data_IF_619707643771
#
_entry.id   IF_619707643771
#
_cell.length_a   1.000
_cell.length_b   1.000
_cell.length_c   1.000
_cell.angle_alpha   90.00
_cell.angle_beta   90.00
_cell.angle_gamma   90.00
#
_symmetry.space_group_name_H-M   'P 1'
#
loop_
_entity.id
_entity.type
_entity.pdbx_description
1 polymer ?
#
# COMPACT_ATOMS: atom_id res chain seq x y z
N UNK A 1 55.20 -36.21 19.65
CA UNK A 1 55.09 -35.45 18.53
C UNK A 1 53.51 -35.29 18.68
N UNK A 2 52.73 -34.09 18.98
CA UNK A 2 51.48 -33.67 19.15
C UNK A 2 51.53 -32.04 18.28
N UNK A 3 50.71 -32.19 17.12
CA UNK A 3 50.66 -31.18 15.94
C UNK A 3 49.71 -30.28 16.70
N UNK A 4 49.37 -29.16 16.68
CA UNK A 4 48.79 -28.08 16.85
C UNK A 4 47.47 -28.36 16.03
N UNK A 5 46.24 -27.68 16.67
CA UNK A 5 45.13 -27.63 16.15
C UNK A 5 44.57 -26.49 14.86
N UNK A 6 44.03 -26.72 14.15
CA UNK A 6 43.57 -25.89 12.87
C UNK A 6 42.30 -24.60 14.11
N UNK A 7 42.59 -23.51 13.94
CA UNK A 7 41.27 -22.74 13.60
C UNK A 7 40.35 -22.36 12.95
N UNK A 8 39.39 -23.02 12.60
CA UNK A 8 38.60 -22.63 11.74
C UNK A 8 37.43 -21.58 11.89
N UNK A 9 37.36 -20.21 11.57
CA UNK A 9 36.80 -19.18 11.72
C UNK A 9 35.72 -19.05 10.93
N UNK A 10 35.19 -18.84 11.20
CA UNK A 10 33.30 -18.50 10.83
C UNK A 10 33.72 -17.41 10.35
N UNK A 11 33.21 -17.52 8.72
CA UNK A 11 32.57 -15.98 7.58
C UNK A 11 31.57 -15.92 8.03
N UNK A 12 31.55 -14.83 8.26
CA UNK A 12 29.99 -14.04 7.89
C UNK A 12 29.72 -13.94 6.88
N UNK A 13 28.58 -14.24 6.32
CA UNK A 13 27.73 -14.35 5.29
C UNK A 13 27.18 -12.98 4.68
N UNK A 14 28.14 -11.84 4.73
CA UNK A 14 27.31 -10.55 3.93
C UNK A 14 26.88 -10.30 2.70
N UNK A 15 26.25 -9.33 2.36
CA UNK A 15 25.83 -9.28 1.10
C UNK A 15 25.74 -9.95 0.00
N UNK A 16 24.52 -10.68 -0.38
CA UNK A 16 24.42 -11.50 -1.82
C UNK A 16 25.23 -10.71 -2.90
N UNK A 17 26.19 -11.21 -3.79
CA UNK A 17 26.67 -11.14 -4.79
C UNK A 17 25.55 -11.87 -6.03
N UNK A 18 24.95 -10.26 -6.71
CA UNK A 18 24.17 -10.95 -7.61
C UNK A 18 25.22 -10.37 -8.95
N UNK A 19 24.70 -11.00 -10.50
CA UNK A 19 25.65 -10.75 -11.45
C UNK A 19 25.31 -9.42 -11.76
N UNK A 20 25.72 -8.49 -12.61
CA UNK A 20 25.38 -7.36 -12.94
C UNK A 20 24.83 -7.55 -14.40
N UNK A 21 23.35 -7.42 -14.52
CA UNK A 21 22.82 -7.94 -15.38
C UNK A 21 21.40 -7.91 -15.66
N UNK A 22 20.73 -8.18 -14.52
CA UNK A 22 19.30 -8.74 -14.54
C UNK A 22 18.62 -7.10 -14.64
N UNK A 23 17.94 -6.79 -15.49
CA UNK A 23 17.08 -5.52 -15.46
C UNK A 23 15.90 -5.60 -14.22
N UNK A 24 16.49 -5.35 -13.36
CA UNK A 24 15.34 -4.84 -11.92
C UNK A 24 14.60 -3.53 -12.47
N UNK A 25 12.97 -4.11 -12.06
CA UNK A 25 11.89 -3.43 -12.60
C UNK A 25 11.76 -2.31 -11.32
N UNK A 26 12.04 -0.62 -11.66
CA UNK A 26 11.89 -0.04 -10.39
C UNK A 26 10.00 0.42 -11.23
N UNK A 27 9.20 0.54 -10.32
CA UNK A 27 8.01 1.01 -10.05
C UNK A 27 7.87 2.65 -9.04
N UNK A 28 7.77 3.70 -9.79
CA UNK A 28 7.26 4.96 -9.03
C UNK A 28 5.63 4.78 -8.67
N UNK A 29 5.16 4.58 -7.54
CA UNK A 29 4.20 4.99 -7.48
C UNK A 29 3.37 5.82 -6.71
N UNK A 30 2.75 7.07 -7.84
CA UNK A 30 2.03 8.10 -7.71
C UNK A 30 1.05 8.07 -6.84
N UNK A 31 0.66 8.13 -5.85
CA UNK A 31 -0.32 7.60 -4.89
C UNK A 31 -1.07 8.58 -3.73
N UNK A 32 -2.19 8.39 -3.36
CA UNK A 32 -2.66 9.26 -2.02
C UNK A 32 -3.19 8.53 -1.06
N UNK A 33 -3.12 8.45 0.55
CA UNK A 33 -4.13 7.93 1.52
C UNK A 33 -5.49 8.33 1.39
N UNK A 34 -5.88 8.91 1.12
CA UNK A 34 -7.20 9.36 0.91
C UNK A 34 -8.08 9.12 -0.72
N UNK A 35 -7.04 8.82 -1.52
CA UNK A 35 -7.12 8.00 -2.93
C UNK A 35 -8.21 6.71 -2.89
N UNK A 36 -9.42 7.23 -2.82
CA UNK A 36 -10.24 5.62 -2.77
C UNK A 36 -9.94 4.52 -4.17
N UNK A 37 -9.42 4.76 -5.36
CA UNK A 37 -9.02 4.27 -6.48
C UNK A 37 -7.47 3.68 -6.01
N UNK A 38 -6.50 4.26 -5.18
CA UNK A 38 -5.75 3.48 -4.93
C UNK A 38 -5.74 2.63 -3.63
N UNK A 39 -6.92 2.76 -2.99
CA UNK A 39 -7.50 1.66 -2.24
C UNK A 39 -7.85 0.56 -2.96
N UNK A 40 -8.65 1.03 -3.55
CA UNK A 40 -9.16 -0.02 -4.58
C UNK A 40 -7.76 -0.94 -5.90
N UNK A 41 -7.34 -0.33 -5.86
CA UNK A 41 -5.81 -1.29 -6.62
C UNK A 41 -5.00 -2.09 -5.90
N UNK A 42 -5.06 -2.12 -4.15
CA UNK A 42 -4.24 -2.59 -3.31
C UNK A 42 -4.48 -4.36 -3.79
N UNK A 43 -5.34 -4.74 -4.18
CA UNK A 43 -5.48 -6.31 -4.09
C UNK A 43 -4.15 -6.67 -5.41
N UNK A 44 -4.43 -5.86 -6.47
CA UNK A 44 -3.69 -6.27 -7.67
C UNK A 44 -2.08 -5.63 -7.50
N UNK A 45 -1.95 -5.15 -6.74
CA UNK A 45 -0.62 -4.23 -6.23
C UNK A 45 0.06 -4.94 -5.34
N UNK A 46 -0.57 -5.57 -4.38
CA UNK A 46 0.06 -6.59 -3.44
C UNK A 46 0.25 -7.88 -4.11
N UNK A 47 -0.75 -8.29 -4.63
CA UNK A 47 -0.22 -9.43 -5.95
C UNK A 47 0.73 -9.57 -6.99
N UNK A 48 1.28 -8.44 -7.26
CA UNK A 48 2.42 -7.72 -8.14
C UNK A 48 3.54 -7.85 -7.32
N UNK A 49 4.06 -7.39 -5.93
CA UNK A 49 4.77 -7.31 -5.22
C UNK A 49 5.49 -8.24 -4.92
N UNK A 50 4.03 -9.24 -4.67
CA UNK A 50 4.29 -10.33 -4.13
C UNK A 50 4.88 -11.72 -4.87
N UNK A 51 4.31 -11.45 -6.37
CA UNK A 51 4.55 -12.56 -7.53
C UNK A 51 6.46 -11.70 -8.00
N UNK A 52 6.50 -11.05 -7.66
CA UNK A 52 7.56 -10.27 -8.61
C UNK A 52 8.68 -10.38 -7.54
N UNK A 53 8.57 -10.37 -6.33
CA UNK A 53 9.38 -10.49 -5.06
C UNK A 53 10.85 -9.80 -5.41
N UNK A 54 11.75 -9.78 -5.27
CA UNK A 54 13.01 -9.02 -5.48
C UNK A 54 13.66 -8.74 -6.79
N UNK A 55 12.50 -9.17 -7.78
CA UNK A 55 13.15 -8.30 -9.09
C UNK A 55 12.35 -6.97 -9.04
N UNK A 56 11.41 -6.92 -8.42
CA UNK A 56 10.80 -5.24 -8.21
C UNK A 56 11.41 -4.71 -7.01
N UNK A 57 11.77 -3.08 -7.40
CA UNK A 57 11.73 -2.20 -6.53
C UNK A 57 10.69 -1.38 -7.10
N UNK A 58 10.16 -0.61 -5.73
CA UNK A 58 9.17 0.58 -5.54
C UNK A 58 9.52 1.53 -4.76
N UNK A 59 9.06 2.66 -4.90
CA UNK A 59 8.61 3.70 -4.37
C UNK A 59 7.50 4.49 -4.25
N UNK A 60 6.88 5.15 -3.33
CA UNK A 60 5.89 5.53 -3.03
C UNK A 60 5.88 7.50 -2.73
N UNK A 61 5.24 7.96 -4.35
CA UNK A 61 5.33 9.29 -4.25
C UNK A 61 3.83 9.52 -3.86
N UNK A 62 4.02 10.87 -2.66
CA UNK A 62 2.77 11.67 -2.21
C UNK A 62 2.46 12.20 -3.17
N UNK A 63 0.93 11.96 -3.26
CA UNK A 63 0.01 12.85 -4.49
C UNK A 63 -0.30 14.38 -4.00
N UNK A 64 -0.44 14.34 -2.88
CA UNK A 64 -1.80 15.57 -2.37
C UNK A 64 -2.87 15.63 -3.58
N UNK A 65 -3.76 15.12 -2.73
CA UNK A 65 -5.12 15.06 -3.91
C UNK A 65 -5.63 15.91 -3.38
N UNK A 66 -5.92 16.30 -2.04
CA UNK A 66 -6.41 17.41 -1.36
C UNK A 66 -5.78 18.41 -0.94
N UNK A 67 -5.54 19.45 -1.29
CA UNK A 67 -4.80 20.26 -0.64
C UNK A 67 -6.03 21.09 0.31
N UNK A 68 -6.64 21.77 -0.20
CA UNK A 68 -8.11 22.33 0.69
C UNK A 68 -9.14 22.16 -0.07
N UNK A 69 -10.55 22.54 0.39
CA UNK A 69 -11.98 22.45 -0.12
C UNK A 69 -11.96 23.35 -0.99
N UNK A 70 -11.69 24.83 -0.75
CA UNK A 70 -11.62 25.92 -1.24
C UNK A 70 -11.22 25.94 -3.15
N UNK A 71 -9.80 25.07 -3.18
CA UNK A 71 -9.08 24.92 -4.59
C UNK A 71 -9.53 23.69 -5.32
N UNK A 72 -10.01 22.62 -4.33
CA UNK A 72 -10.55 21.30 -4.91
C UNK A 72 -11.21 21.36 -5.83
N UNK A 73 -10.87 20.51 -7.17
CA UNK A 73 -11.63 20.37 -8.01
C UNK A 73 -11.51 19.07 -8.71
N UNK A 74 -12.22 18.68 -8.95
CA UNK A 74 -12.35 16.91 -9.97
C UNK A 74 -13.52 17.03 -11.14
N UNK A 75 -13.15 17.64 -11.94
CA UNK A 75 -14.44 17.89 -12.95
C UNK A 75 -14.82 16.00 -13.50
N UNK A 76 -14.02 15.07 -13.43
CA UNK A 76 -14.27 13.91 -14.20
C UNK A 76 -14.93 13.34 -12.89
N UNK A 77 -14.39 13.55 -12.12
CA UNK A 77 -16.09 13.05 -10.83
C UNK A 77 -16.91 13.46 -10.32
N UNK A 78 -16.87 14.78 -10.95
CA UNK A 78 -18.28 16.31 -10.22
C UNK A 78 -18.11 15.96 -8.73
N UNK A 79 -16.91 16.83 -8.26
CA UNK A 79 -16.50 16.82 -7.34
C UNK A 79 -15.12 17.98 -6.80
N UNK A 80 -16.12 18.94 -5.52
CA UNK A 80 -15.55 20.30 -5.59
C UNK A 80 -16.00 20.70 -4.35
N UNK A 81 -16.38 19.27 -3.35
CA UNK A 81 -17.29 19.68 -1.89
C UNK A 81 -17.04 18.25 -1.38
N UNK A 82 -16.42 18.13 0.41
CA UNK A 82 -16.49 17.38 0.59
C UNK A 82 -17.74 15.92 0.75
N UNK A 83 -19.07 16.14 0.63
CA UNK A 83 -20.15 15.90 0.42
C UNK A 83 -19.94 14.83 -1.07
N UNK A 84 -19.53 15.13 -1.57
CA UNK A 84 -19.28 14.51 -2.97
C UNK A 84 -18.92 13.29 -3.09
N UNK A 85 -17.74 13.09 -2.28
CA UNK A 85 -16.99 11.79 -1.50
C UNK A 85 -17.61 11.28 -1.47
N UNK A 86 -18.66 11.11 -0.75
CA UNK A 86 -19.37 9.70 -0.42
C UNK A 86 -19.99 8.88 -1.67
N UNK A 87 -21.08 9.44 -2.45
CA UNK A 87 -21.50 8.91 -3.39
C UNK A 87 -19.76 8.09 -4.07
N UNK A 88 -19.03 8.81 -4.49
CA UNK A 88 -17.39 8.26 -5.53
C UNK A 88 -17.30 7.33 -4.19
N UNK A 89 -16.79 7.10 -3.20
CA UNK A 89 -16.48 6.19 -2.68
C UNK A 89 -17.41 4.76 -2.41
N UNK A 90 -18.77 4.90 -2.59
CA UNK A 90 -19.66 4.06 -2.88
C UNK A 90 -19.33 3.63 -4.20
N UNK A 91 -19.32 3.93 -5.44
CA UNK A 91 -19.59 3.68 -6.45
C UNK A 91 -17.61 2.58 -6.58
N UNK A 92 -17.01 3.17 -5.88
CA UNK A 92 -15.69 2.72 -6.06
C UNK A 92 -15.54 1.26 -5.04
N UNK A 93 -16.13 1.43 -3.87
CA UNK A 93 -16.48 0.14 -3.28
C UNK A 93 -17.24 -1.17 -3.94
N UNK A 94 -17.83 -0.34 -5.13
CA UNK A 94 -19.51 -1.71 -5.23
C UNK A 94 -18.46 -1.82 -7.17
N UNK A 95 -17.72 -1.09 -7.78
CA UNK A 95 -16.85 -1.47 -8.52
C UNK A 95 -15.90 -2.61 -8.23
N UNK A 96 -15.09 -2.24 -7.28
CA UNK A 96 -13.15 -2.69 -6.96
C UNK A 96 -13.74 -3.72 -5.91
N UNK A 97 -14.79 -4.48 -5.47
CA UNK A 97 -14.90 -5.07 -4.08
C UNK A 97 -14.06 -4.36 -2.52
N UNK A 98 -13.74 -3.70 -2.47
CA UNK A 98 -12.80 -3.49 -1.58
C UNK A 98 -13.31 -2.89 -0.62
N UNK A 99 -12.98 -3.04 0.75
CA UNK A 99 -14.32 -2.59 1.96
C UNK A 99 -13.84 -1.05 1.74
N UNK A 100 -15.01 0.49 1.79
CA UNK A 100 -15.04 1.58 1.65
C UNK A 100 -16.21 1.90 3.00
N UNK A 101 -15.50 2.67 3.82
CA UNK A 101 -16.56 3.25 4.42
C UNK A 101 -16.76 5.08 3.79
N UNK A 102 -17.56 4.47 3.32
CA UNK A 102 -18.01 6.11 2.47
C UNK A 102 -18.61 7.21 3.49
N UNK A 103 -19.49 6.46 4.76
CA UNK A 103 -19.84 7.62 5.62
C UNK A 103 -18.86 8.28 6.50
N UNK A 104 -17.88 8.08 6.62
CA UNK A 104 -16.64 9.25 6.86
C UNK A 104 -16.91 10.58 6.68
N UNK A 105 -17.31 10.86 4.83
CA UNK A 105 -17.87 12.29 3.92
C UNK A 105 -18.94 13.27 4.35
N UNK A 106 -19.43 12.39 5.67
CA UNK A 106 -20.53 12.64 6.39
C UNK A 106 -20.32 13.19 7.68
N UNK A 107 -19.87 11.72 8.33
CA UNK A 107 -19.75 12.52 9.70
C UNK A 107 -18.54 12.74 10.00
N UNK A 108 -17.40 12.99 9.75
CA UNK A 108 -15.93 13.85 9.77
C UNK A 108 -15.07 13.74 8.56
N UNK A 109 -15.36 14.68 7.37
CA UNK A 109 -14.58 14.38 6.74
C UNK A 109 -13.03 15.26 6.34
N UNK A 110 -12.45 14.00 6.09
CA UNK A 110 -10.87 14.99 6.22
C UNK A 110 -11.33 16.31 5.41
N UNK A 111 -10.24 17.67 5.75
CA UNK A 111 -10.42 18.91 5.60
C UNK A 111 -8.99 19.27 4.39
N UNK A 112 -8.25 18.25 4.47
CA UNK A 112 -7.00 17.96 3.44
C UNK A 112 -6.25 16.63 3.56
N UNK A 113 -5.60 16.02 2.10
CA UNK A 113 -4.88 15.37 1.93
C UNK A 113 -3.21 15.03 2.30
N UNK A 114 -3.47 16.38 2.52
CA UNK A 114 -1.72 16.68 2.73
C UNK A 114 -1.49 16.64 4.40
N UNK A 115 -1.59 16.74 5.28
CA UNK A 115 -1.20 16.08 6.34
C UNK A 115 -0.89 14.66 6.49
N UNK A 116 -1.80 13.97 5.86
CA UNK A 116 -2.01 12.33 6.04
C UNK A 116 -0.51 11.68 5.22
N UNK A 117 -0.46 12.76 4.05
CA UNK A 117 0.54 12.80 3.37
C UNK A 117 2.44 12.91 3.99
N UNK A 118 2.33 14.01 4.45
CA UNK A 118 3.54 14.50 5.51
C UNK A 118 3.59 13.37 6.43
N UNK A 119 2.48 12.65 7.08
CA UNK A 119 3.20 11.50 8.48
C UNK A 119 3.26 10.28 7.62
N UNK A 120 2.98 10.18 6.01
CA UNK A 120 3.48 9.12 5.53
C UNK A 120 4.88 9.16 5.44
N UNK A 121 5.28 10.39 4.83
CA UNK A 121 6.50 10.67 4.98
C UNK A 121 7.63 10.77 5.96
N UNK A 122 6.93 11.41 7.10
CA UNK A 122 7.25 11.02 8.46
C UNK A 122 7.36 9.62 9.20
N UNK A 123 6.83 8.85 8.92
CA UNK A 123 7.53 7.55 9.04
C UNK A 123 8.93 6.58 8.21
N UNK A 124 8.64 7.19 6.58
CA UNK A 124 9.41 7.22 5.58
C UNK A 124 11.10 7.58 6.07
N UNK A 125 11.42 8.83 6.79
CA UNK A 125 12.51 9.21 7.78
C UNK A 125 12.68 8.24 8.51
N UNK A 126 12.65 7.04 9.08
CA UNK A 126 12.79 6.31 9.94
C UNK A 126 13.12 4.68 8.88
N UNK A 127 12.96 5.00 7.50
CA UNK A 127 13.00 3.76 6.97
C UNK A 127 11.81 3.74 5.68
N UNK A 128 11.97 3.37 4.64
CA UNK A 128 11.51 3.27 3.15
C UNK A 128 10.41 2.35 3.61
N UNK A 129 10.40 1.43 4.08
CA UNK A 129 9.34 0.58 4.46
C UNK A 129 8.80 0.53 5.55
N UNK A 130 9.17 1.23 6.86
CA UNK A 130 8.36 1.74 7.62
C UNK A 130 7.16 2.78 7.01
N UNK A 131 7.65 3.73 5.80
CA UNK A 131 6.62 4.24 5.08
C UNK A 131 5.63 3.58 4.82
N UNK A 132 6.23 2.73 4.00
CA UNK A 132 5.44 1.42 3.32
C UNK A 132 4.02 0.65 4.26
N UNK A 133 4.54 0.59 4.90
CA UNK A 133 3.72 -0.11 6.17
C UNK A 133 2.84 0.89 6.51
N UNK A 134 3.51 2.27 7.27
CA UNK A 134 2.02 2.77 7.47
C UNK A 134 1.41 3.91 6.69
N UNK A 135 1.82 3.55 5.66
CA UNK A 135 0.39 4.01 4.41
C UNK A 135 -0.51 3.16 4.47
N UNK A 136 -0.35 1.83 4.29
CA UNK A 136 -1.02 0.74 4.38
C UNK A 136 -1.92 0.99 5.47
N UNK A 137 -1.47 0.93 6.88
CA UNK A 137 -2.46 1.02 7.91
C UNK A 137 -3.04 2.58 7.94
N UNK A 138 -2.70 3.36 7.46
CA UNK A 138 -3.06 4.51 7.11
C UNK A 138 -4.74 4.77 6.56
N UNK A 139 -4.31 4.15 5.14
CA UNK A 139 -5.72 3.30 4.46
C UNK A 139 -6.53 2.24 5.11
N UNK A 140 -6.23 1.93 6.02
CA UNK A 140 -7.21 0.88 6.29
C UNK A 140 -7.50 1.60 7.89
N UNK A 141 -6.97 2.54 8.56
CA UNK A 141 -8.03 3.51 8.86
C UNK A 141 -8.34 4.68 8.69
N UNK A 142 -8.74 4.88 7.47
CA UNK A 142 -9.57 6.11 6.65
C UNK A 142 -10.48 4.81 5.73
N UNK A 143 -10.19 4.05 5.01
CA UNK A 143 -11.04 3.24 3.90
C UNK A 143 -12.04 2.12 5.00
N UNK A 144 -11.53 1.24 6.04
CA UNK A 144 -12.17 0.68 6.78
C UNK A 144 -12.85 1.29 8.15
N UNK A 145 -12.19 1.84 8.82
CA UNK A 145 -12.33 2.53 10.13
C UNK A 145 -13.61 3.71 10.28
N UNK A 146 -13.25 3.98 8.87
CA UNK A 146 -13.96 5.59 8.89
C UNK A 146 -13.28 6.55 10.03
N UNK A 147 -11.81 6.93 10.12
CA UNK A 147 -11.41 7.92 10.94
C UNK A 147 -10.81 8.88 9.77
N UNK A 148 -10.41 9.95 10.35
CA UNK A 148 -10.46 11.06 9.92
C UNK A 148 -8.67 11.25 9.82
N UNK A 149 -8.16 10.91 8.48
CA UNK A 149 -6.44 10.89 8.79
C UNK A 149 -6.04 12.06 8.43
N UNK A 150 -6.47 13.55 8.34
CA UNK A 150 -6.49 14.42 8.64
C UNK A 150 -5.61 14.77 10.05
N UNK A 151 -6.18 14.38 11.25
CA UNK A 151 -5.91 14.62 12.53
C UNK A 151 -5.03 13.76 12.80
N UNK A 152 -3.72 14.66 13.79
CA UNK A 152 -2.67 13.92 14.38
C UNK A 152 -3.04 13.21 15.47
N UNK A 153 -3.91 13.10 16.11
CA UNK A 153 -4.18 11.77 16.57
C UNK A 153 -4.52 10.43 16.26
N UNK A 154 -5.27 10.50 15.19
CA UNK A 154 -5.43 9.46 14.23
C UNK A 154 -4.08 9.09 13.63
N UNK A 155 -3.19 10.03 13.15
CA UNK A 155 -1.78 9.80 12.41
C UNK A 155 -0.43 8.85 13.57
N UNK A 156 -1.16 9.46 15.00
CA UNK A 156 -0.15 8.58 16.15
C UNK A 156 -0.60 7.79 16.24
N UNK A 157 -1.94 7.16 16.52
CA UNK A 157 -2.70 6.30 16.87
C UNK A 157 -2.09 5.27 15.71
N UNK A 158 -2.03 5.15 14.67
CA UNK A 158 -1.37 4.44 12.92
C UNK A 158 -0.50 3.98 13.15
N UNK A 159 0.26 5.11 13.99
CA UNK A 159 2.35 4.79 14.31
C UNK A 159 2.14 3.93 15.06
N UNK A 160 2.00 4.16 16.12
CA UNK A 160 1.51 3.17 17.20
C UNK A 160 0.95 1.73 17.78
N UNK A 161 -0.39 1.72 16.37
CA UNK A 161 -0.27 0.39 15.95
C UNK A 161 0.89 -0.64 15.16
N UNK A 162 1.98 0.34 14.57
CA UNK A 162 2.84 -0.06 13.59
C UNK A 162 4.31 -0.65 14.08
N UNK A 163 4.23 0.45 15.56
CA UNK A 163 5.47 -0.14 16.31
C UNK A 163 5.39 -1.28 17.06
N UNK A 164 4.24 -1.89 17.05
CA UNK A 164 3.38 -3.09 17.56
C UNK A 164 3.74 -4.21 16.67
N UNK A 165 4.27 -3.65 15.32
CA UNK A 165 3.82 -4.73 14.18
C UNK A 165 5.08 -4.49 13.86
N UNK A 166 5.75 -3.78 13.11
CA UNK A 166 7.41 -4.08 12.74
C UNK A 166 8.33 -3.30 13.82
N UNK A 167 8.97 -4.50 14.34
CA UNK A 167 10.69 -4.20 15.01
C UNK A 167 11.12 -2.70 14.36
N UNK A 168 11.82 -1.94 15.26
CA UNK A 168 12.82 -0.89 14.95
C UNK A 168 12.09 0.15 14.72
N UNK A 169 10.47 0.39 14.29
CA UNK A 169 10.09 1.89 13.94
C UNK A 169 9.64 2.17 15.63
N UNK A 170 10.15 3.42 15.78
CA UNK A 170 10.00 4.48 17.13
C UNK A 170 8.30 5.52 16.84
N UNK A 171 7.65 4.81 17.45
CA UNK A 171 6.32 5.87 17.54
C UNK A 171 6.47 7.34 17.97
N UNK A 172 7.75 6.89 19.53
CA UNK A 172 7.71 8.01 19.99
C UNK A 172 8.37 9.03 19.29
N UNK A 173 9.74 8.92 18.61
CA UNK A 173 10.31 9.93 17.40
C UNK A 173 8.90 10.34 16.24
N UNK A 174 8.52 9.51 16.01
CA UNK A 174 6.89 9.68 14.80
C UNK A 174 6.42 10.82 15.23
N UNK A 175 6.36 10.66 16.40
CA UNK A 175 4.82 11.70 17.04
C UNK A 175 5.68 13.23 17.53
N UNK A 176 6.83 13.01 17.97
CA UNK A 176 7.77 14.25 17.80
C UNK A 176 7.98 14.80 16.67
N UNK A 177 8.15 13.95 15.55
CA UNK A 177 8.77 14.60 14.35
C UNK A 177 7.59 14.80 13.47
N UNK A 178 6.03 14.67 13.75
CA UNK A 178 4.59 15.13 13.60
C UNK A 178 4.73 16.08 12.44
N UNK A 179 4.54 16.16 11.34
CA UNK A 179 4.70 17.61 10.62
C UNK A 179 6.01 18.64 11.22
N UNK A 180 7.10 18.15 11.27
CA UNK A 180 8.34 18.66 11.26
C UNK A 180 8.71 19.08 9.99
N UNK A 181 9.62 20.16 10.10
CA UNK A 181 10.24 20.65 8.83
C UNK A 181 10.48 18.95 7.61
N UNK A 182 11.50 18.10 7.84
CA UNK A 182 12.15 17.45 7.11
C UNK A 182 11.23 16.19 6.52
N UNK A 183 10.16 16.29 7.69
CA UNK A 183 8.26 15.37 6.72
C UNK A 183 8.34 16.09 5.47
N UNK A 184 8.00 17.95 5.84
CA UNK A 184 7.04 18.69 5.05
C UNK A 184 7.53 18.64 4.00
N UNK A 185 9.08 18.58 4.05
CA UNK A 185 10.80 18.86 3.20
C UNK A 185 10.29 17.67 1.83
N UNK A 186 9.91 16.56 2.75
CA UNK A 186 9.84 15.62 1.54
C UNK A 186 8.97 15.20 0.67
N UNK A 187 7.63 15.83 1.23
CA UNK A 187 6.58 15.95 0.85
C UNK A 187 5.89 16.94 -0.21
N UNK A 188 6.80 18.03 -0.34
CA UNK A 188 7.19 19.13 -0.94
C UNK A 188 7.93 18.67 -2.02
N UNK A 189 9.27 17.68 -1.46
CA UNK A 189 9.87 17.15 -3.18
C UNK A 189 8.68 15.99 -3.68
N UNK A 190 8.37 15.32 -3.55
CA UNK A 190 6.64 14.64 -4.27
C UNK A 190 5.99 15.46 -4.61
N UNK A 191 5.48 16.32 -3.98
CA UNK A 191 4.78 17.54 -4.92
C UNK A 191 5.28 18.30 -6.14
N UNK A 192 6.62 18.15 -6.34
CA UNK A 192 7.72 19.16 -7.23
C UNK A 192 7.41 18.07 -8.24
N UNK A 193 8.01 16.68 -7.91
CA UNK A 193 7.95 15.48 -8.60
C UNK A 193 6.68 15.68 -9.74
N UNK A 194 5.17 15.10 -8.79
CA UNK A 194 4.28 15.27 -9.16
C UNK A 194 3.75 16.36 -10.48
N UNK A 195 4.30 17.82 -9.98
CA UNK A 195 3.86 18.29 -11.32
C UNK A 195 4.96 18.36 -11.88
N UNK A 196 6.30 18.19 -11.78
CA UNK A 196 7.73 18.02 -13.05
C UNK A 196 6.61 17.06 -14.47
N UNK A 197 6.40 16.22 -14.00
CA UNK A 197 5.83 14.91 -14.49
C UNK A 197 4.21 14.87 -14.78
N UNK A 198 3.48 15.90 -14.78
CA UNK A 198 2.00 16.32 -15.05
C UNK A 198 1.29 15.47 -14.40
N UNK A 199 1.11 14.52 -13.30
CA UNK A 199 0.40 13.72 -12.80
C UNK A 199 -0.57 14.32 -12.26
N UNK A 200 -1.57 14.30 -13.11
CA UNK A 200 -2.95 14.85 -12.51
C UNK A 200 -3.97 14.04 -11.78
N UNK A 201 -3.67 12.52 -11.72
CA UNK A 201 -4.56 11.60 -11.34
C UNK A 201 -3.58 10.33 -10.66
N UNK A 202 -4.48 9.89 -9.82
CA UNK A 202 -3.81 8.50 -8.85
C UNK A 202 -5.37 7.92 -8.90
N UNK A 203 -4.59 6.20 -8.75
CA UNK A 203 -3.36 6.03 -8.41
C UNK A 203 -2.45 6.26 -10.04
N UNK A 204 -1.03 6.51 -10.22
CA UNK A 204 -0.57 6.51 -11.52
C UNK A 204 0.97 5.97 -10.77
N UNK A 205 1.03 4.44 -12.02
CA UNK A 205 2.40 4.14 -11.95
C UNK A 205 3.30 4.52 -12.90
N UNK A 206 4.66 4.82 -12.49
CA UNK A 206 5.57 4.45 -13.72
C UNK A 206 6.53 3.78 -13.71
N UNK A 207 6.90 2.38 -14.50
CA UNK A 207 7.30 1.43 -14.36
C UNK A 207 8.71 1.78 -15.32
N UNK A 208 10.09 1.54 -14.90
CA UNK A 208 10.63 1.82 -15.78
C UNK A 208 12.21 0.14 -15.57
N UNK A 209 12.80 0.12 -16.75
CA UNK A 209 13.84 -0.83 -16.27
C UNK A 209 14.61 -0.52 -17.38
N UNK A 210 16.13 -0.65 -17.50
CA UNK A 210 17.20 -0.24 -18.17
C UNK A 210 16.31 1.51 -19.07
N UNK A 211 16.75 1.13 -20.47
CA UNK A 211 16.05 2.38 -21.38
C UNK A 211 14.46 2.52 -21.17
N UNK A 212 13.64 1.50 -20.85
CA UNK A 212 12.43 1.38 -21.11
C UNK A 212 11.44 1.85 -20.02
N UNK A 213 10.66 2.73 -20.22
CA UNK A 213 9.65 3.21 -18.99
C UNK A 213 8.04 3.57 -20.05
N UNK A 214 6.98 2.96 -19.19
CA UNK A 214 6.11 2.81 -19.32
C UNK A 214 4.91 3.81 -17.85
N UNK A 215 4.14 4.70 -18.48
CA UNK A 215 3.55 5.38 -17.53
C UNK A 215 1.80 4.33 -17.64
N UNK A 216 1.48 4.07 -16.52
CA UNK A 216 -0.43 3.72 -16.13
C UNK A 216 -0.57 4.63 -15.70
N UNK A 217 -1.92 5.42 -16.09
CA UNK A 217 -2.88 6.14 -15.19
C UNK A 217 -4.37 5.46 -15.18
N UNK A 218 -4.81 5.40 -13.41
CA UNK A 218 -5.96 4.69 -12.95
C UNK A 218 -5.93 3.14 -13.03
N UNK A 219 -6.70 2.98 -12.11
CA UNK A 219 -6.93 1.56 -11.92
C UNK A 219 -6.71 0.37 -12.83
N UNK A 220 -6.52 -0.30 -12.78
CA UNK A 220 -6.09 -1.53 -13.65
C UNK A 220 -6.16 -2.70 -13.20
N UNK A 221 -7.36 -3.72 -13.86
CA UNK A 221 -7.06 -5.37 -13.50
C UNK A 221 -5.72 -5.80 -13.72
N UNK A 222 -5.29 -6.99 -12.55
CA UNK A 222 -4.08 -7.67 -12.86
C UNK A 222 -3.67 -7.94 -13.81
N UNK A 223 -3.88 -8.74 -15.08
CA UNK A 223 -3.51 -8.98 -15.79
C UNK A 223 -2.81 -8.09 -16.84
N UNK A 224 -3.30 -6.70 -16.78
CA UNK A 224 -3.09 -5.74 -17.55
C UNK A 224 -1.56 -4.90 -16.68
N UNK A 225 -1.40 -4.98 -15.55
CA UNK A 225 -0.41 -4.25 -14.86
C UNK A 225 0.53 -5.09 -14.99
N UNK A 226 0.16 -7.05 -15.07
CA UNK A 226 1.86 -7.62 -15.87
C UNK A 226 1.82 -7.62 -17.23
N UNK A 227 1.13 -7.81 -18.15
CA UNK A 227 1.41 -7.01 -19.27
C UNK A 227 2.52 -5.93 -19.45
N UNK A 228 2.12 -5.11 -19.05
CA UNK A 228 2.86 -3.76 -19.39
C UNK A 228 4.17 -3.84 -18.50
N UNK A 229 4.21 -4.56 -17.26
CA UNK A 229 5.76 -5.46 -17.03
C UNK A 229 6.37 -5.87 -17.50
N UNK A 230 5.61 -6.84 -18.46
CA UNK A 230 6.32 -7.76 -19.22
C UNK A 230 6.85 -7.04 -20.60
N UNK A 231 6.36 -5.80 -20.94
CA UNK A 231 6.69 -4.64 -21.93
C UNK A 231 7.78 -3.86 -21.55
N UNK A 232 8.05 -3.63 -20.40
CA UNK A 232 9.66 -3.28 -19.79
C UNK A 232 10.18 -4.23 -19.40
N UNK A 233 10.10 -5.10 -19.18
CA UNK A 233 10.80 -6.20 -18.96
C UNK A 233 10.46 -7.77 -19.28
N UNK A 234 11.19 -7.97 -20.44
CA UNK A 234 10.31 -9.17 -21.24
C UNK A 234 10.68 -10.54 -20.30
N UNK A 235 11.51 -10.46 -20.07
CA UNK A 235 12.42 -11.67 -18.91
C UNK A 235 12.18 -11.51 -17.24
N UNK A 236 10.85 -10.74 -17.02
CA UNK A 236 10.42 -11.17 -15.60
C UNK A 236 9.78 -12.15 -15.06
N UNK A 237 10.15 -12.95 -14.49
CA UNK A 237 9.97 -14.37 -14.64
C UNK A 237 8.61 -14.37 -12.81
N UNK A 238 7.11 -14.05 -13.20
CA UNK A 238 6.59 -14.07 -11.74
C UNK A 238 6.61 -15.32 -11.07
N UNK A 239 6.74 -15.32 -9.90
CA UNK A 239 6.65 -16.68 -9.10
C UNK A 239 5.20 -17.10 -8.96
N UNK A 240 5.18 -18.69 -8.50
CA UNK A 240 3.81 -19.34 -8.05
C UNK A 240 3.28 -18.55 -7.43
N UNK A 241 1.72 -18.56 -7.80
CA UNK A 241 0.35 -18.30 -6.71
C UNK A 241 0.54 -19.39 -5.18
N UNK A 242 0.65 -18.64 -4.25
CA UNK A 242 0.36 -19.31 -2.81
C UNK A 242 -1.06 -19.69 -2.28
N UNK A 243 -0.60 -20.77 -1.46
CA UNK A 243 -2.29 -20.76 -1.27
C UNK A 243 -2.39 -19.74 -0.08
N UNK A 244 -4.27 -19.71 0.20
CA UNK A 244 -4.24 -18.76 1.20
C UNK A 244 -3.80 -18.15 2.24
N UNK A 245 -3.49 -19.45 3.21
CA UNK A 245 -3.13 -19.16 4.39
C UNK A 245 -1.49 -18.50 4.73
N UNK A 246 -0.74 -19.09 3.33
CA UNK A 246 0.54 -18.83 2.98
C UNK A 246 0.58 -17.25 2.73
N UNK A 247 0.03 -16.66 1.89
CA UNK A 247 -0.58 -15.50 1.36
C UNK A 247 -0.52 -14.25 2.72
N UNK A 248 -1.86 -14.91 3.21
CA UNK A 248 -2.40 -13.93 4.45
C UNK A 248 -1.45 -13.66 5.46
N UNK A 249 -0.45 -15.10 5.92
CA UNK A 249 0.59 -15.18 6.91
C UNK A 249 1.87 -13.78 6.16
N UNK A 250 1.90 -14.11 5.24
CA UNK A 250 3.49 -12.98 3.94
C UNK A 250 2.74 -11.40 4.35
N UNK A 251 1.51 -10.97 3.97
CA UNK A 251 1.35 -9.97 4.52
C UNK A 251 0.95 -9.08 5.70
N UNK A 252 0.20 -10.30 6.41
CA UNK A 252 -0.28 -10.32 7.93
C UNK A 252 -1.24 -9.68 7.97
N UNK A 253 -2.27 -9.12 7.76
CA UNK A 253 -3.80 -9.04 7.54
C UNK A 253 -4.29 -8.60 5.97
N UNK A 254 -5.47 -9.53 5.27
CA UNK A 254 -5.61 -9.03 4.05
C UNK A 254 -7.35 -9.09 3.69
N UNK A 255 -7.86 -8.35 3.48
CA UNK A 255 -9.02 -8.17 2.83
C UNK A 255 -9.77 -9.50 2.05
N UNK A 256 -10.99 -10.17 2.42
CA UNK A 256 -11.48 -11.05 1.46
C UNK A 256 -10.86 -11.06 0.13
N UNK A 257 -11.27 -9.81 -0.44
CA UNK A 257 -10.74 -8.80 -2.17
C UNK A 257 -9.25 -9.60 -2.32
N UNK A 258 -8.42 -9.19 -1.63
CA UNK A 258 -7.38 -9.05 -1.73
C UNK A 258 -7.24 -10.60 -2.31
N UNK A 259 -7.23 -11.77 -1.19
CA UNK A 259 -7.15 -12.85 -1.17
C UNK A 259 -7.97 -13.48 -2.47
N UNK A 260 -8.69 -13.05 -2.82
CA UNK A 260 -9.51 -13.36 -4.05
C UNK A 260 -8.91 -13.07 -5.26
N UNK A 261 -8.67 -12.14 -5.65
CA UNK A 261 -7.31 -11.84 -6.51
C UNK A 261 -6.25 -12.59 -6.72
N UNK A 262 -5.28 -12.93 -5.27
CA UNK A 262 -4.80 -13.60 -5.49
C UNK A 262 -5.27 -15.50 -5.71
N UNK A 263 -6.11 -15.57 -5.70
CA UNK A 263 -6.87 -17.17 -5.44
C UNK A 263 -7.13 -17.11 -6.85
N UNK A 264 -7.71 -15.95 -7.71
CA UNK A 264 -8.32 -15.92 -8.81
C UNK A 264 -9.24 -16.40 -9.01
N UNK A 265 -10.60 -15.69 -7.63
CA UNK A 265 -11.55 -16.56 -7.47
C UNK A 265 -12.81 -15.35 -7.12
N UNK A 266 -13.75 -15.59 -6.98
CA UNK A 266 -14.98 -14.61 -6.71
C UNK A 266 -15.23 -14.63 -5.54
N UNK A 267 -15.56 -13.07 -4.98
CA UNK A 267 -15.23 -12.52 -3.63
C UNK A 267 -15.86 -13.45 -2.24
N UNK A 268 -16.92 -13.95 -2.85
CA UNK A 268 -18.00 -14.90 -2.30
C UNK A 268 -17.56 -16.32 -1.93
N UNK A 269 -17.07 -17.13 -2.97
CA UNK A 269 -16.61 -18.16 -2.86
C UNK A 269 -15.13 -18.39 -1.92
N UNK A 270 -14.77 -17.16 -2.43
CA UNK A 270 -13.11 -16.87 -1.47
C UNK A 270 -13.67 -16.59 0.30
N UNK A 271 -14.78 -15.71 0.92
CA UNK A 271 -14.91 -15.78 1.79
C UNK A 271 -15.55 -17.02 2.58
N UNK A 272 -16.30 -17.99 1.82
CA UNK A 272 -16.84 -19.39 2.25
C UNK A 272 -15.19 -19.95 2.58
N UNK A 273 -14.17 -19.98 1.39
CA UNK A 273 -13.41 -21.31 1.91
C UNK A 273 -12.29 -20.65 2.82
N UNK A 274 -12.19 -19.52 3.08
CA UNK A 274 -11.91 -18.60 4.54
C UNK A 274 -12.39 -19.06 5.96
N UNK A 275 -13.92 -18.75 5.93
CA UNK A 275 -14.96 -19.03 6.83
C UNK A 275 -14.15 -20.77 7.14
N UNK A 276 -14.50 -21.70 6.30
CA UNK A 276 -13.85 -22.97 6.44
C UNK A 276 -12.56 -23.33 7.44
N UNK A 277 -11.45 -22.38 6.35
CA UNK A 277 -10.18 -22.60 7.32
C UNK A 277 -9.83 -21.70 8.83
N UNK A 278 -11.03 -20.51 9.02
CA UNK A 278 -11.50 -19.98 10.17
C UNK A 278 -11.05 -21.22 11.52
N UNK A 279 -12.69 -22.11 10.77
CA UNK A 279 -13.29 -22.52 11.54
C UNK A 279 -12.62 -23.68 11.74
N UNK A 280 -11.28 -24.55 11.05
CA UNK A 280 -10.48 -25.37 11.30
C UNK A 280 -9.01 -24.75 12.34
N UNK A 281 -9.17 -23.41 12.93
CA UNK A 281 -8.37 -22.77 13.88
C UNK A 281 -7.25 -22.15 12.57
N UNK A 282 -7.22 -22.43 11.67
CA UNK A 282 -6.01 -21.47 10.62
C UNK A 282 -5.64 -20.34 10.37
N UNK A 283 -6.70 -19.61 10.70
CA UNK A 283 -7.00 -18.64 10.42
C UNK A 283 -7.85 -17.69 11.29
N UNK A 284 -7.47 -16.51 11.60
CA UNK A 284 -8.58 -15.44 12.60
C UNK A 284 -9.50 -14.64 11.37
N UNK A 285 -10.68 -14.73 11.65
CA UNK A 285 -11.59 -13.67 11.43
C UNK A 285 -11.95 -12.66 11.71
N UNK A 286 -11.73 -11.02 11.39
CA UNK A 286 -12.43 -10.49 12.03
C UNK A 286 -13.83 -9.74 11.06
N UNK A 287 -14.85 -9.78 11.27
CA UNK A 287 -16.09 -9.52 10.47
C UNK A 287 -15.72 -7.97 10.23
N UNK A 288 -16.78 -7.12 9.26
CA UNK A 288 -16.74 -5.81 8.85
C UNK A 288 -18.02 -5.89 9.05
N UNK A 289 -18.26 -5.26 10.17
CA UNK A 289 -19.96 -5.22 10.08
C UNK A 289 -21.24 -4.22 9.39
N UNK A 290 -20.74 -4.01 8.39
CA UNK A 290 -21.14 -2.76 7.74
C UNK A 290 -20.72 -3.07 5.85
N UNK A 291 -19.71 -4.22 5.61
CA UNK A 291 -19.35 -4.52 4.50
C UNK A 291 -19.55 -6.22 4.04
N UNK A 292 -20.28 -6.92 4.82
CA UNK A 292 -20.36 -8.05 4.09
C UNK A 292 -18.89 -8.70 3.97
N UNK A 293 -18.17 -8.15 4.39
CA UNK A 293 -16.54 -8.80 3.93
C UNK A 293 -16.23 -8.82 5.39
N UNK A 294 -14.83 -9.67 5.32
CA UNK A 294 -13.49 -9.84 6.58
C UNK A 294 -12.23 -9.10 6.37
N UNK A 295 -11.78 -9.27 7.57
CA UNK A 295 -10.39 -9.14 7.49
C UNK A 295 -9.73 -10.68 7.97
N UNK A 296 -8.83 -10.89 7.54
CA UNK A 296 -8.33 -12.22 7.69
C UNK A 296 -6.63 -11.95 8.20
N UNK A 297 -6.19 -12.74 9.10
CA UNK A 297 -4.92 -13.03 9.81
C UNK A 297 -4.76 -14.49 9.77
N UNK A 298 -3.57 -14.76 10.21
CA UNK A 298 -2.86 -15.83 11.06
C UNK A 298 -3.01 -15.96 12.86
N UNK A 299 -3.36 -16.95 13.16
CA UNK A 299 -3.50 -16.88 14.72
C UNK A 299 -2.42 -16.53 15.07
#
# INVERSE_FOLDING_TARGET
MVEPAAATGTQTRGVSDRAPGEARLHITYYTDPLCAWSWALEPQWRLLQYVLGDQLDFCYCMGGMISDWNRYNDPLNDVSRPVQMGPLWYQVRAISGMPINDRIWFANAPTSSYPACTAVKGAELQGEAFGRHYLRLLREAVMIEGQNIAQPEVQCRVATALACRVAGFDAARFQRDLGAPPARDRFRDDLKDVRWREIGRFPTMILRAADRAIMIVGYRPYGALLEAVQHVVPEISPQELPDPVSYIQHWGHLTTREVAECMQQPVAETEAALAELAEAGKLKRRPLSRMHQSIWSVP
#
